data_IF_401612480734
#
_entry.id   IF_401612480734
#
_cell.length_a   1.000
_cell.length_b   1.000
_cell.length_c   1.000
_cell.angle_alpha   90.00
_cell.angle_beta   90.00
_cell.angle_gamma   90.00
#
_symmetry.space_group_name_H-M   'P 1'
#
loop_
_entity.id
_entity.type
_entity.pdbx_description
1 polymer ?
#
# COMPACT_ATOMS: atom_id res chain seq x y z
N UNK A 1 21.03 0.83 -16.13
CA UNK A 1 20.29 -0.20 -15.21
C UNK A 1 19.23 0.37 -14.39
N UNK A 2 17.66 0.46 -15.18
CA UNK A 2 16.61 1.31 -14.96
C UNK A 2 15.55 -0.65 -15.17
N UNK A 3 14.99 -0.30 -13.75
CA UNK A 3 14.40 -1.88 -14.05
C UNK A 3 14.90 -2.96 -13.35
N UNK A 4 16.40 -2.86 -12.24
CA UNK A 4 16.52 -4.32 -11.09
C UNK A 4 15.59 -4.22 -10.35
N UNK A 5 14.90 -3.48 -9.53
CA UNK A 5 14.23 -3.91 -8.51
C UNK A 5 12.57 -3.27 -8.93
N UNK A 6 11.36 -4.38 -8.92
CA UNK A 6 10.25 -3.99 -9.11
C UNK A 6 9.61 -4.06 -7.84
N UNK A 7 8.72 -2.99 -7.49
CA UNK A 7 8.68 -2.45 -5.84
C UNK A 7 7.13 -1.75 -6.32
N UNK A 8 6.24 -1.59 -7.03
CA UNK A 8 4.95 -0.55 -7.30
C UNK A 8 3.66 -1.68 -7.40
N UNK A 9 2.71 -1.22 -6.72
CA UNK A 9 1.66 -1.88 -6.64
C UNK A 9 0.92 -2.15 -8.02
N UNK A 10 1.22 -1.87 -9.09
CA UNK A 10 1.42 -1.75 -10.50
C UNK A 10 1.66 -2.96 -11.15
N UNK A 11 2.57 -3.94 -10.17
CA UNK A 11 3.16 -5.33 -10.85
C UNK A 11 1.67 -6.12 -10.78
N UNK A 12 0.94 -5.79 -9.70
CA UNK A 12 -0.36 -6.97 -9.17
C UNK A 12 -1.53 -6.39 -10.06
N UNK A 13 -1.12 -5.14 -11.14
CA UNK A 13 -2.33 -5.02 -11.92
C UNK A 13 -3.09 -6.01 -12.74
N UNK A 14 -2.21 -7.37 -13.03
CA UNK A 14 -3.06 -8.89 -13.26
C UNK A 14 -4.21 -9.39 -12.31
N UNK A 15 -3.88 -9.15 -11.12
CA UNK A 15 -4.91 -9.61 -9.83
C UNK A 15 -5.68 -8.71 -9.49
N UNK A 16 -5.52 -7.11 -9.32
CA UNK A 16 -6.34 -6.29 -9.12
C UNK A 16 -7.69 -5.94 -9.87
N UNK A 17 -6.85 -5.81 -11.30
CA UNK A 17 -7.95 -5.61 -12.63
C UNK A 17 -9.04 -6.44 -12.32
N UNK A 18 -8.98 -7.55 -12.30
CA UNK A 18 -9.76 -9.14 -12.73
C UNK A 18 -10.53 -8.65 -11.13
N UNK A 19 -10.56 -8.65 -9.99
CA UNK A 19 -11.12 -8.43 -9.04
C UNK A 19 -11.99 -6.98 -8.84
N UNK A 20 -11.31 -6.00 -9.32
CA UNK A 20 -12.10 -4.84 -9.98
C UNK A 20 -13.44 -4.82 -10.95
N UNK A 21 -12.87 -5.67 -11.63
CA UNK A 21 -13.89 -6.29 -12.71
C UNK A 21 -15.08 -7.30 -12.18
N UNK A 22 -14.71 -8.07 -11.66
CA UNK A 22 -15.52 -8.75 -10.87
C UNK A 22 -17.24 -8.32 -9.87
N UNK A 23 -16.00 -7.15 -9.05
CA UNK A 23 -17.22 -6.14 -7.83
C UNK A 23 -17.34 -5.20 -8.73
N UNK A 24 -17.21 -5.02 -10.33
CA UNK A 24 -18.17 -4.04 -10.84
C UNK A 24 -17.84 -1.92 -10.23
N UNK A 25 -16.63 -2.34 -9.68
CA UNK A 25 -16.11 -1.83 -9.48
C UNK A 25 -16.15 0.11 -10.66
N UNK A 26 -16.69 0.77 -9.86
CA UNK A 26 -17.16 2.20 -10.87
C UNK A 26 -16.18 3.49 -10.57
N UNK A 27 -16.11 3.41 -8.89
CA UNK A 27 -15.25 4.71 -8.16
C UNK A 27 -14.18 4.35 -7.72
N UNK A 28 -12.90 4.58 -8.36
CA UNK A 28 -11.55 4.10 -7.66
C UNK A 28 -11.45 5.11 -6.52
N UNK A 29 -9.97 5.11 -5.80
CA UNK A 29 -9.46 6.14 -5.17
C UNK A 29 -8.29 5.34 -4.84
N UNK A 30 -6.93 6.00 -5.31
CA UNK A 30 -6.04 5.77 -4.85
C UNK A 30 -5.31 6.93 -3.93
N UNK A 31 -4.53 6.47 -3.18
CA UNK A 31 -3.52 6.92 -2.12
C UNK A 31 -1.95 6.69 -2.42
N UNK A 32 -1.28 7.57 -2.93
CA UNK A 32 0.21 7.58 -3.32
C UNK A 32 0.22 7.39 -4.74
N UNK A 33 0.44 8.70 -5.95
CA UNK A 33 0.96 8.89 -6.68
C UNK A 33 1.99 8.41 -7.41
N UNK A 34 2.97 8.47 -6.68
CA UNK A 34 4.61 8.44 -6.69
C UNK A 34 5.24 8.69 -8.34
N UNK A 35 5.35 7.67 -8.79
CA UNK A 35 5.63 7.53 -10.61
C UNK A 35 4.24 7.17 -11.66
N UNK A 36 3.22 7.17 -11.01
CA UNK A 36 2.18 7.41 -11.24
C UNK A 36 1.63 6.04 -12.38
N UNK A 37 2.29 4.97 -12.31
CA UNK A 37 2.48 3.84 -13.10
C UNK A 37 0.76 2.53 -12.48
N UNK A 38 0.62 3.10 -11.07
CA UNK A 38 -0.55 2.12 -11.30
C UNK A 38 -1.54 2.90 -11.19
N UNK A 39 -1.71 4.36 -10.91
CA UNK A 39 -2.50 5.57 -11.65
C UNK A 39 -3.33 5.25 -12.99
N UNK A 40 -2.12 5.20 -14.00
CA UNK A 40 -2.82 4.76 -15.66
C UNK A 40 -3.51 4.15 -15.51
N UNK A 41 -3.14 2.39 -14.98
CA UNK A 41 -3.86 1.23 -15.14
C UNK A 41 -5.23 1.44 -14.49
N UNK A 42 -5.32 2.11 -13.45
CA UNK A 42 -6.60 2.31 -12.55
C UNK A 42 -7.79 3.43 -13.79
N UNK A 43 -6.89 4.37 -14.15
CA UNK A 43 -7.91 5.21 -15.27
C UNK A 43 -8.13 4.50 -16.52
N UNK A 44 -7.26 3.77 -16.99
CA UNK A 44 -7.91 3.07 -18.31
C UNK A 44 -8.90 1.92 -17.65
N UNK A 45 -8.57 1.10 -16.82
CA UNK A 45 -10.09 0.54 -16.28
C UNK A 45 -11.00 1.31 -15.89
N UNK A 46 -10.97 2.41 -15.40
CA UNK A 46 -12.01 3.00 -15.03
C UNK A 46 -12.78 3.62 -16.09
N UNK A 47 -11.91 3.76 -17.16
CA UNK A 47 -12.66 4.83 -18.59
C UNK A 47 -13.37 3.48 -19.40
N UNK A 48 -12.71 2.30 -19.33
CA UNK A 48 -13.52 1.05 -19.75
C UNK A 48 -15.10 0.49 -19.64
N UNK A 49 -15.07 1.04 -17.91
CA UNK A 49 -16.76 0.94 -17.48
C UNK A 49 -17.12 2.11 -16.87
N UNK A 50 -16.82 3.15 -18.19
CA UNK A 50 -17.51 4.36 -17.81
C UNK A 50 -17.58 4.72 -16.42
N UNK A 51 -16.19 4.79 -15.04
CA UNK A 51 -16.31 4.58 -14.22
C UNK A 51 -15.29 5.80 -13.65
N UNK A 52 -14.94 6.24 -12.39
CA UNK A 52 -13.96 7.39 -12.47
C UNK A 52 -12.56 7.16 -11.28
N UNK A 53 -11.20 7.90 -11.32
CA UNK A 53 -10.75 7.53 -10.35
C UNK A 53 -10.65 9.05 -9.43
N UNK A 54 -10.05 8.95 -8.06
CA UNK A 54 -9.77 9.72 -7.47
C UNK A 54 -8.42 9.10 -6.41
N UNK A 55 -7.36 10.39 -7.19
CA UNK A 55 -5.94 9.78 -6.81
C UNK A 55 -5.05 11.14 -5.81
N UNK A 56 -4.95 10.44 -4.74
CA UNK A 56 -4.52 11.34 -3.75
C UNK A 56 -3.06 11.42 -3.00
N UNK A 57 -2.09 12.50 -3.44
CA UNK A 57 -1.04 13.11 -2.81
C UNK A 57 -1.03 13.89 -2.09
N UNK A 58 0.07 14.14 -1.29
CA UNK A 58 0.92 15.52 -0.88
C UNK A 58 2.34 15.75 -1.52
N UNK A 59 2.70 15.00 -2.08
CA UNK A 59 4.25 16.07 -3.28
C UNK A 59 2.75 16.73 -4.46
N UNK A 60 3.01 17.82 -4.16
CA UNK A 60 2.88 19.09 -5.28
C UNK A 60 2.93 18.40 -6.65
N UNK A 61 4.93 17.70 -6.80
CA UNK A 61 5.66 17.66 -7.98
C UNK A 61 4.51 16.16 -8.44
N UNK A 62 4.01 15.53 -7.62
CA UNK A 62 3.61 14.06 -8.24
C UNK A 62 1.93 14.72 -8.71
N UNK A 63 1.52 15.26 -8.37
CA UNK A 63 0.24 15.70 -8.63
C UNK A 63 0.41 16.45 -9.73
N UNK A 64 1.00 17.25 -10.16
CA UNK A 64 1.30 18.23 -11.38
C UNK A 64 1.66 17.89 -12.09
N UNK A 65 2.51 16.43 -12.18
CA UNK A 65 2.85 15.86 -13.47
C UNK A 65 1.90 14.71 -13.86
N UNK A 66 0.78 14.44 -12.47
CA UNK A 66 -0.57 13.35 -13.18
C UNK A 66 -1.40 14.51 -14.06
N UNK A 67 -1.65 15.66 -13.49
CA UNK A 67 -2.26 16.56 -14.10
C UNK A 67 -1.67 16.95 -15.85
N UNK A 68 -0.56 17.30 -15.69
CA UNK A 68 0.23 16.90 -17.09
C UNK A 68 -0.25 15.60 -18.02
N UNK A 69 0.28 14.41 -17.35
CA UNK A 69 0.01 12.83 -18.08
C UNK A 69 -1.70 12.87 -18.43
N UNK A 70 -2.33 13.32 -17.63
CA UNK A 70 -3.50 12.40 -17.46
C UNK A 70 -5.07 13.46 -17.53
N UNK A 71 -4.71 14.64 -17.52
CA UNK A 71 -5.51 16.01 -17.13
C UNK A 71 -6.75 15.79 -16.58
N UNK A 72 -7.97 15.80 -17.23
CA UNK A 72 -9.36 15.52 -16.59
C UNK A 72 -10.04 13.77 -16.40
N UNK A 73 -8.92 12.90 -17.38
CA UNK A 73 -9.30 11.74 -16.94
C UNK A 73 -9.31 11.14 -15.54
N UNK A 74 -9.23 11.81 -14.19
CA UNK A 74 -8.78 11.43 -12.90
C UNK A 74 -9.11 12.59 -12.14
N UNK A 75 -9.68 12.64 -10.87
CA UNK A 75 -9.57 13.62 -10.07
C UNK A 75 -7.83 13.79 -8.99
N UNK A 76 -7.40 14.40 -9.44
CA UNK A 76 -5.97 14.79 -8.61
C UNK A 76 -6.50 15.69 -7.74
N UNK A 77 -5.71 15.07 -6.25
CA UNK A 77 -6.20 15.98 -4.99
C UNK A 77 -5.05 16.19 -4.31
N UNK A 78 -4.92 17.64 -4.19
CA UNK A 78 -3.03 17.68 -3.71
C UNK A 78 -3.91 18.06 -1.96
N UNK A 79 -3.48 16.41 -1.36
CA UNK A 79 -3.90 16.39 0.41
C UNK A 79 -3.36 15.45 0.20
N UNK A 80 -2.74 15.46 2.21
CA UNK A 80 -2.70 14.43 3.10
C UNK A 80 -3.71 13.32 2.75
N UNK A 81 -3.22 11.87 2.86
CA UNK A 81 -4.70 11.26 3.04
C UNK A 81 -5.47 11.03 4.32
N UNK A 82 -5.23 11.61 5.18
CA UNK A 82 -6.15 11.55 6.55
C UNK A 82 -6.90 12.78 6.28
N UNK A 83 -6.46 13.76 5.40
CA UNK A 83 -7.26 15.13 4.98
C UNK A 83 -8.10 14.85 3.95
N UNK A 84 -7.95 13.89 2.76
CA UNK A 84 -8.68 14.13 1.56
C UNK A 84 -9.49 12.96 1.54
N UNK A 85 -9.31 11.87 2.34
CA UNK A 85 -10.01 11.09 2.43
C UNK A 85 -11.46 11.09 2.54
N UNK A 86 -11.86 11.89 3.93
CA UNK A 86 -12.93 12.08 3.88
C UNK A 86 -14.12 13.35 3.10
N UNK A 87 -13.31 13.52 1.96
CA UNK A 87 -13.91 14.73 1.10
C UNK A 87 -13.89 14.13 -0.40
N UNK A 88 -13.92 12.61 -0.41
CA UNK A 88 -14.23 12.26 -1.84
C UNK A 88 -15.52 10.84 -1.38
N UNK A 89 -16.60 10.04 -2.05
CA UNK A 89 -17.59 9.46 -2.00
C UNK A 89 -17.72 8.89 -2.66
N UNK A 90 -18.62 7.76 -2.26
CA UNK A 90 -19.07 7.18 -3.12
C UNK A 90 -17.91 5.63 -3.95
N UNK A 91 -16.81 5.45 -3.17
CA UNK A 91 -16.13 4.35 -3.74
C UNK A 91 -16.19 2.96 -3.67
N UNK A 92 -15.95 2.52 -4.22
CA UNK A 92 -16.18 0.93 -4.93
C UNK A 92 -14.75 0.23 -4.06
N UNK A 93 -13.60 0.82 -4.57
CA UNK A 93 -12.14 0.12 -3.82
C UNK A 93 -11.40 1.34 -3.69
N UNK A 94 -10.27 1.16 -2.84
CA UNK A 94 -9.48 1.98 -2.57
C UNK A 94 -7.92 1.23 -2.78
N UNK A 95 -6.74 1.74 -2.77
CA UNK A 95 -5.51 1.46 -3.56
C UNK A 95 -4.69 2.34 -2.10
N UNK A 96 -4.06 1.77 -1.32
CA UNK A 96 -3.21 2.13 -0.68
C UNK A 96 -2.22 2.12 -0.38
N UNK A 97 -1.08 3.11 -1.12
CA UNK A 97 0.28 3.01 -1.08
C UNK A 97 1.13 4.25 -1.00
N UNK A 98 0.51 5.20 0.30
CA UNK A 98 1.35 6.24 0.79
C UNK A 98 2.42 6.29 1.36
N UNK A 99 2.11 6.55 2.58
CA UNK A 99 3.47 6.07 3.86
C UNK A 99 3.27 5.15 4.21
N UNK A 100 4.49 4.09 4.51
CA UNK A 100 4.81 2.43 4.93
C UNK A 100 4.88 2.73 6.45
N UNK A 101 3.91 3.69 7.26
CA UNK A 101 4.04 3.23 8.96
C UNK A 101 3.25 2.97 9.32
N UNK A 102 3.27 2.58 10.59
CA UNK A 102 1.97 2.24 11.36
C UNK A 102 1.01 3.46 11.75
N UNK A 103 1.27 4.39 12.29
CA UNK A 103 0.41 5.32 12.41
C UNK A 103 -0.57 6.06 11.22
N UNK A 104 0.08 6.28 9.98
CA UNK A 104 -0.66 6.72 8.68
C UNK A 104 -1.01 5.70 8.37
N UNK A 105 -0.95 4.56 8.03
CA UNK A 105 -1.87 3.27 7.33
C UNK A 105 -3.06 2.85 8.39
N UNK A 106 -3.19 2.92 9.55
CA UNK A 106 -3.94 2.53 10.97
C UNK A 106 -5.01 3.48 10.51
N UNK A 107 -4.78 5.03 10.05
CA UNK A 107 -5.75 6.23 10.49
C UNK A 107 -6.66 5.95 8.94
N UNK A 108 -5.45 5.93 7.80
CA UNK A 108 -6.63 6.06 6.72
C UNK A 108 -7.33 4.43 6.78
N UNK A 109 -7.12 3.49 7.09
CA UNK A 109 -8.15 2.22 7.80
C UNK A 109 -9.19 2.97 7.98
N UNK A 110 -9.11 3.27 9.09
CA UNK A 110 -10.28 4.24 10.20
C UNK A 110 -10.79 5.05 9.27
N UNK A 111 -10.63 5.93 8.59
CA UNK A 111 -11.19 6.95 7.74
C UNK A 111 -11.62 6.63 6.70
N UNK A 112 -10.95 5.47 6.19
CA UNK A 112 -11.56 4.78 4.94
C UNK A 112 -12.88 3.94 5.43
N UNK A 113 -12.85 3.10 6.25
CA UNK A 113 -13.99 2.68 7.00
C UNK A 113 -15.24 3.36 7.47
N UNK A 114 -14.95 4.83 8.20
CA UNK A 114 -16.11 5.53 8.20
C UNK A 114 -16.29 6.08 6.80
N UNK A 115 -15.58 6.12 6.36
CA UNK A 115 -16.03 7.12 4.33
C UNK A 115 -17.48 5.72 3.94
N UNK A 116 -16.75 4.77 4.05
CA UNK A 116 -17.54 3.58 3.57
C UNK A 116 -18.91 3.49 4.18
N UNK A 117 -18.99 3.21 5.49
CA UNK A 117 -20.13 3.33 6.35
C UNK A 117 -21.22 4.28 5.76
N UNK A 118 -20.81 6.05 5.98
CA UNK A 118 -21.51 6.81 5.48
C UNK A 118 -21.83 6.35 3.67
N UNK A 119 -21.13 6.04 3.04
CA UNK A 119 -21.88 6.09 1.40
C UNK A 119 -22.47 4.43 1.45
N UNK A 120 -22.89 3.88 2.99
CA UNK A 120 -23.32 2.14 2.41
C UNK A 120 -22.73 1.82 1.90
N UNK A 121 -21.77 1.60 1.39
CA UNK A 121 -20.73 0.48 0.60
C UNK A 121 -19.94 -0.32 1.41
N UNK A 122 -20.15 -1.55 1.18
CA UNK A 122 -19.00 -2.62 1.57
C UNK A 122 -17.67 -2.38 1.30
N UNK A 123 -16.70 -2.50 2.81
CA UNK A 123 -15.23 -2.04 2.35
C UNK A 123 -14.13 -2.84 1.42
N UNK A 124 -13.30 -2.35 0.55
CA UNK A 124 -12.84 -2.93 -0.37
C UNK A 124 -11.37 -2.55 -0.54
N UNK A 125 -10.26 -2.76 0.00
CA UNK A 125 -8.90 -1.97 0.14
C UNK A 125 -7.92 -2.79 -0.36
N UNK A 126 -7.03 -2.15 -0.70
CA UNK A 126 -5.85 -3.16 -1.49
C UNK A 126 -4.39 -2.07 -1.14
N UNK A 127 -3.95 -2.61 -0.59
CA UNK A 127 -2.26 -2.12 0.38
C UNK A 127 -1.23 -2.70 -0.24
N UNK A 128 -0.08 -1.80 -0.19
CA UNK A 128 1.17 -2.68 -0.47
C UNK A 128 1.87 -2.57 0.89
N UNK A 129 3.32 -3.39 0.27
CA UNK A 129 4.12 -2.98 1.64
C UNK A 129 3.75 -3.83 2.94
N UNK A 130 3.25 -4.33 2.57
CA UNK A 130 2.12 -5.72 3.61
C UNK A 130 3.60 -6.52 3.60
N UNK A 131 4.19 -7.03 3.39
CA UNK A 131 5.68 -7.91 3.65
C UNK A 131 6.84 -7.04 3.98
N UNK A 132 8.49 -7.96 3.60
CA UNK A 132 9.24 -7.41 4.45
C UNK A 132 9.69 -6.28 3.51
N UNK A 133 10.11 -4.91 3.80
CA UNK A 133 10.42 -4.65 4.79
C UNK A 133 9.80 -3.61 5.54
N UNK A 134 8.11 -3.40 5.35
CA UNK A 134 7.84 -2.55 5.83
C UNK A 134 6.52 -3.56 6.78
N UNK A 135 6.03 -4.95 6.68
CA UNK A 135 5.24 -5.60 7.60
C UNK A 135 4.95 -4.95 9.06
N UNK A 136 6.62 -5.09 9.44
CA UNK A 136 6.85 -4.70 10.71
C UNK A 136 7.71 -4.11 11.37
N UNK A 137 8.03 -2.86 10.18
CA UNK A 137 8.78 -1.77 10.53
C UNK A 137 8.35 -0.72 9.25
N UNK A 138 8.42 0.29 10.30
CA UNK A 138 7.89 1.87 9.66
C UNK A 138 9.04 2.48 8.61
N UNK A 139 8.33 2.99 7.65
CA UNK A 139 9.09 3.78 7.03
C UNK A 139 8.84 5.28 6.93
N UNK A 140 9.62 6.22 7.31
CA UNK A 140 9.28 7.48 7.35
C UNK A 140 9.69 8.38 6.23
N UNK A 141 8.94 9.32 5.63
CA UNK A 141 9.16 10.03 4.21
C UNK A 141 8.82 11.43 5.22
N UNK A 142 8.18 11.68 5.87
CA UNK A 142 8.02 13.03 6.90
C UNK A 142 7.45 12.73 8.32
N UNK A 143 8.21 12.04 9.40
CA UNK A 143 7.89 11.66 10.55
C UNK A 143 7.77 12.78 11.35
N UNK A 144 7.73 14.49 10.90
CA UNK A 144 7.15 15.64 12.06
C UNK A 144 5.83 15.40 11.51
N UNK A 145 5.13 15.37 10.89
CA UNK A 145 3.62 14.76 10.27
C UNK A 145 3.08 13.77 11.35
N UNK A 146 3.76 13.06 11.73
CA UNK A 146 3.33 12.25 12.88
C UNK A 146 3.42 12.02 14.38
N UNK A 147 2.40 12.31 15.18
CA UNK A 147 2.89 12.60 16.72
C UNK A 147 3.49 11.52 17.13
N UNK A 148 4.77 12.31 18.29
CA UNK A 148 5.52 11.97 19.03
C UNK A 148 5.59 10.71 19.75
N UNK A 149 4.32 10.70 20.41
CA UNK A 149 3.55 8.88 20.85
C UNK A 149 3.87 7.66 19.85
N UNK A 150 3.72 8.01 18.40
CA UNK A 150 3.57 7.20 17.59
C UNK A 150 4.52 6.93 16.36
N UNK A 151 5.97 7.74 16.73
CA UNK A 151 7.02 7.90 16.25
C UNK A 151 8.42 7.11 16.73
N UNK A 152 8.41 6.20 15.80
CA UNK A 152 9.53 5.26 16.20
C UNK A 152 10.74 6.05 16.16
N UNK A 153 12.04 5.80 16.94
CA UNK A 153 13.49 6.24 16.75
C UNK A 153 13.45 5.27 15.52
N UNK A 154 14.32 6.50 14.89
CA UNK A 154 14.60 6.02 13.14
C UNK A 154 15.95 7.18 12.76
N UNK A 155 16.55 6.03 11.72
CA UNK A 155 17.64 6.28 10.91
C UNK A 155 17.13 6.37 9.42
N UNK A 156 18.25 7.53 9.21
CA UNK A 156 17.83 8.45 7.03
C UNK A 156 19.39 7.63 6.43
N UNK A 157 19.81 6.92 7.15
CA UNK A 157 21.61 5.91 6.40
C UNK A 157 21.61 4.83 6.53
N UNK A 158 21.26 4.58 7.40
CA UNK A 158 21.42 2.98 7.82
C UNK A 158 20.42 2.18 7.07
N UNK A 159 20.99 0.78 6.14
CA UNK A 159 19.65 -0.07 5.90
C UNK A 159 18.89 -1.09 6.64
N UNK A 160 18.17 -1.88 6.24
CA UNK A 160 17.67 -3.14 6.38
C UNK A 160 17.47 -4.75 5.94
N UNK A 161 18.22 -5.68 6.30
CA UNK A 161 18.45 -6.66 5.68
C UNK A 161 17.42 -7.14 6.02
N UNK A 162 17.07 -9.10 5.55
CA UNK A 162 16.46 -9.80 5.70
C UNK A 162 16.74 -10.54 7.11
N UNK A 163 16.33 -11.33 8.25
CA UNK A 163 16.88 -12.01 9.23
C UNK A 163 17.28 -11.43 10.75
N UNK A 164 17.49 -10.00 10.22
CA UNK A 164 18.06 -9.44 11.32
C UNK A 164 17.00 -7.93 11.37
N UNK A 165 16.76 -7.94 12.89
CA UNK A 165 15.88 -6.77 13.10
C UNK A 165 16.79 -5.62 13.27
N UNK A 166 18.19 -5.82 13.51
CA UNK A 166 18.55 -4.38 13.74
C UNK A 166 19.12 -3.58 12.20
N UNK A 167 19.57 -2.71 12.69
CA UNK A 167 20.09 -1.65 11.20
C UNK A 167 21.36 -2.05 10.68
N UNK A 168 22.14 -2.14 9.73
CA UNK A 168 22.81 -2.03 9.27
C UNK A 168 23.77 -1.25 8.36
N UNK A 169 25.11 -0.71 8.23
CA UNK A 169 25.57 0.43 7.68
C UNK A 169 25.74 -0.13 6.10
N UNK A 170 24.96 -1.26 5.37
CA UNK A 170 24.57 -1.41 4.47
C UNK A 170 23.07 -2.31 4.06
N UNK A 171 22.54 -2.81 3.02
CA UNK A 171 21.23 -3.16 3.11
C UNK A 171 20.20 -2.21 2.43
N UNK A 172 18.97 -2.67 2.27
CA UNK A 172 18.12 -1.83 1.85
C UNK A 172 17.62 -0.20 2.47
N UNK A 173 18.36 0.69 1.92
CA UNK A 173 18.07 2.31 2.40
C UNK A 173 17.65 3.15 2.06
N UNK A 174 17.27 4.06 2.33
CA UNK A 174 16.66 5.55 1.39
C UNK A 174 18.05 6.40 0.78
N UNK A 175 19.09 6.42 1.23
CA UNK A 175 20.18 7.71 0.90
C UNK A 175 19.42 8.92 1.45
N UNK A 176 19.40 8.65 2.58
CA UNK A 176 18.54 10.42 3.13
C UNK A 176 16.99 11.06 2.62
N UNK A 177 16.71 9.90 1.55
CA UNK A 177 14.79 9.97 0.91
C UNK A 177 14.10 9.37 1.81
N UNK A 178 14.11 8.55 2.98
CA UNK A 178 13.94 8.22 3.51
C UNK A 178 14.47 6.88 4.74
N UNK A 179 13.65 6.95 6.01
CA UNK A 179 14.19 6.55 7.56
C UNK A 179 13.19 5.27 7.42
N UNK A 180 14.58 4.70 8.39
CA UNK A 180 13.82 3.26 8.60
C UNK A 180 13.47 3.37 10.42
N UNK A 181 12.74 2.87 10.97
CA UNK A 181 12.15 2.65 11.98
C UNK A 181 14.06 1.54 12.56
N UNK A 182 14.73 2.18 13.86
CA UNK A 182 15.45 1.30 14.66
C UNK A 182 15.03 0.29 14.62
N UNK A 183 13.95 -0.32 15.25
CA UNK A 183 13.47 -1.72 15.68
C UNK A 183 12.39 -2.41 14.20
N UNK A 184 12.52 -3.44 14.47
CA UNK A 184 11.85 -4.26 13.66
C UNK A 184 10.87 -5.27 14.47
N UNK A 185 9.26 -4.97 14.30
CA UNK A 185 8.53 -5.60 15.26
C UNK A 185 8.26 -4.34 15.70
N UNK A 186 7.28 -5.24 17.31
CA UNK A 186 6.96 -4.45 18.29
C UNK A 186 5.01 -3.86 18.18
N UNK A 187 4.81 -3.25 19.43
CA UNK A 187 3.22 -2.62 18.83
C UNK A 187 3.91 -1.64 17.96
N UNK A 188 2.62 -1.50 16.90
CA UNK A 188 2.47 -0.15 16.40
C UNK A 188 4.09 -0.08 15.60
N UNK A 189 3.94 -1.07 14.97
CA UNK A 189 5.62 -0.71 13.79
C UNK A 189 5.43 -1.95 12.46
N UNK A 190 4.97 -1.11 11.39
CA UNK A 190 4.41 -1.84 10.14
C UNK A 190 3.40 -1.92 9.71
N UNK A 191 3.46 -2.01 8.25
CA UNK A 191 2.20 -1.64 7.50
C UNK A 191 1.36 -2.71 8.25
N UNK A 192 1.63 -3.99 7.78
CA UNK A 192 0.96 -5.46 8.35
C UNK A 192 0.20 -5.02 9.88
N UNK A 193 1.20 -4.80 10.56
CA UNK A 193 0.70 -4.20 12.06
C UNK A 193 -0.45 -3.15 12.00
N UNK A 194 -0.60 -2.49 11.49
CA UNK A 194 -1.65 -1.36 11.23
C UNK A 194 -3.04 -2.24 10.43
N UNK A 195 -2.88 -2.78 9.78
CA UNK A 195 -3.96 -3.79 9.65
C UNK A 195 -4.62 -4.79 10.07
N UNK A 196 -3.28 -5.46 10.71
CA UNK A 196 -4.16 -6.90 12.07
C UNK A 196 -4.81 -5.24 13.52
N UNK A 197 -3.98 -4.65 13.73
CA UNK A 197 -4.61 -4.09 14.60
C UNK A 197 -5.91 -3.29 14.29
N UNK A 198 -6.05 -2.78 13.00
CA UNK A 198 -7.08 -2.49 12.18
C UNK A 198 -8.39 -3.52 12.60
N UNK A 199 -8.27 -4.61 11.75
CA UNK A 199 -8.69 -5.72 12.29
C UNK A 199 -9.60 -6.43 13.27
N UNK A 200 -8.66 -6.29 14.20
CA UNK A 200 -9.11 -6.40 15.46
C UNK A 200 -9.62 -5.28 16.51
N UNK A 201 -9.57 -4.28 16.00
CA UNK A 201 -10.22 -2.66 16.51
C UNK A 201 -11.97 -2.92 15.83
N UNK A 202 -12.24 -3.75 14.65
CA UNK A 202 -13.22 -3.69 13.73
C UNK A 202 -14.10 -5.22 14.17
N UNK A 203 -13.30 -5.77 15.43
CA UNK A 203 -13.92 -7.24 15.74
C UNK A 203 -13.79 -8.29 14.69
N UNK A 204 -13.07 -8.46 14.17
CA UNK A 204 -12.64 -9.11 13.01
C UNK A 204 -13.37 -9.82 12.06
N UNK A 205 -14.51 -8.11 11.52
CA UNK A 205 -15.00 -7.89 10.09
C UNK A 205 -14.94 -8.01 8.97
N UNK A 206 -13.52 -8.40 8.78
CA UNK A 206 -12.98 -8.41 7.72
C UNK A 206 -12.06 -10.02 6.61
N UNK A 207 -11.40 -10.32 5.95
CA UNK A 207 -11.16 -11.18 5.58
C UNK A 207 -9.90 -10.44 4.59
N UNK A 208 -8.58 -10.48 5.51
CA UNK A 208 -7.48 -10.56 5.11
C UNK A 208 -6.75 -11.53 4.03
N UNK A 209 -6.52 -10.90 2.81
CA UNK A 209 -5.48 -12.07 1.90
C UNK A 209 -4.39 -11.62 1.57
N UNK A 210 -3.26 -11.84 1.39
CA UNK A 210 -2.22 -11.20 1.20
C UNK A 210 -1.04 -12.38 0.28
N UNK A 211 -0.96 -11.83 -0.68
CA UNK A 211 0.28 -12.07 -2.03
C UNK A 211 1.40 -11.58 -1.68
N UNK A 212 2.35 -12.54 -1.02
CA UNK A 212 3.47 -12.78 -1.03
C UNK A 212 5.04 -12.26 -1.66
N UNK A 213 4.53 -11.40 -2.89
CA UNK A 213 5.94 -11.14 -3.70
C UNK A 213 5.86 -9.68 -3.54
N UNK A 214 6.99 -8.62 -4.40
CA UNK A 214 6.73 -7.16 -4.50
C UNK A 214 6.24 -7.04 -3.00
N UNK A 215 7.24 -7.06 -1.84
CA UNK A 215 7.21 -6.24 -1.09
C UNK A 215 5.58 -6.33 -0.19
N UNK A 216 4.51 -7.07 -0.63
CA UNK A 216 3.21 -7.89 -0.35
C UNK A 216 2.32 -6.53 -0.90
N UNK A 217 1.13 -7.55 -1.55
CA UNK A 217 -0.14 -7.01 -1.90
C UNK A 217 -1.10 -8.10 -0.90
N UNK A 218 -1.82 -7.00 0.16
CA UNK A 218 -2.64 -6.79 0.89
C UNK A 218 -3.97 -6.78 0.31
N UNK A 219 -5.18 -7.64 0.72
CA UNK A 219 -6.40 -7.47 0.14
C UNK A 219 -7.32 -7.29 1.54
N UNK A 220 -8.12 -6.29 1.66
CA UNK A 220 -9.03 -6.25 2.81
C UNK A 220 -10.85 -5.79 2.62
N UNK A 221 -11.27 -7.01 2.76
CA UNK A 221 -12.68 -7.59 2.00
C UNK A 221 -13.83 -7.75 2.89
N UNK A 222 -14.48 -6.41 3.82
CA UNK A 222 -15.78 -6.55 4.50
C UNK A 222 -16.37 -7.89 4.66
N UNK A 223 -16.11 -8.56 5.52
CA UNK A 223 -18.02 -9.75 5.61
C UNK A 223 -19.01 -9.70 4.88
N UNK A 224 -19.57 -8.40 4.90
CA UNK A 224 -20.73 -7.72 4.45
C UNK A 224 -20.64 -7.65 2.68
N UNK A 225 -19.45 -7.88 2.40
CA UNK A 225 -18.88 -7.11 0.86
C UNK A 225 -19.62 -8.62 -0.10
N UNK A 226 -20.21 -8.70 -1.11
CA UNK A 226 -21.41 -8.97 -1.95
C UNK A 226 -20.62 -10.15 -2.97
N UNK A 227 -19.32 -9.62 -3.12
CA UNK A 227 -18.69 -10.54 -3.76
C UNK A 227 -17.23 -11.06 -3.01
N UNK A 228 -17.36 -11.47 -1.53
CA UNK A 228 -16.57 -11.36 -0.77
C UNK A 228 -16.33 -12.98 -1.20
N UNK A 229 -17.07 -13.78 -1.66
CA UNK A 229 -16.40 -15.35 -1.86
C UNK A 229 -15.74 -15.22 -3.43
N UNK A 230 -15.86 -14.32 -4.05
CA UNK A 230 -15.48 -14.64 -5.58
C UNK A 230 -14.00 -13.90 -5.93
N UNK A 231 -13.69 -12.65 -4.61
CA UNK A 231 -12.69 -12.02 -4.57
C UNK A 231 -11.75 -13.23 -4.01
N UNK A 232 -12.16 -13.64 -2.64
CA UNK A 232 -11.19 -14.66 -2.06
C UNK A 232 -10.64 -16.02 -2.99
N UNK A 233 -11.75 -16.65 -3.74
CA UNK A 233 -11.12 -17.70 -4.95
C UNK A 233 -10.36 -17.20 -6.12
N UNK A 234 -10.33 -16.01 -6.48
CA UNK A 234 -9.54 -15.32 -7.41
C UNK A 234 -8.53 -15.28 -6.53
N UNK A 235 -8.56 -14.75 -5.58
CA UNK A 235 -6.51 -14.63 -4.60
C UNK A 235 -6.12 -16.28 -4.41
N UNK A 236 -6.83 -17.26 -4.09
CA UNK A 236 -6.24 -18.77 -3.72
C UNK A 236 -5.00 -18.64 -4.36
N UNK A 237 -5.22 -18.72 -5.60
CA UNK A 237 -3.83 -19.69 -5.78
C UNK A 237 -2.50 -18.70 -5.51
N UNK A 238 -2.62 -17.44 -4.79
CA UNK A 238 -1.78 -16.66 -5.05
C UNK A 238 -1.69 -16.08 -3.47
N UNK A 239 -2.33 -16.02 -3.18
CA UNK A 239 -2.48 -15.91 -1.49
C UNK A 239 -1.85 -16.88 -0.66
N UNK A 240 -0.49 -16.16 0.04
CA UNK A 240 0.39 -17.04 0.77
C UNK A 240 0.97 -18.57 0.37
N UNK A 241 1.04 -18.48 -0.76
CA UNK A 241 1.87 -19.40 -1.82
C UNK A 241 2.94 -19.91 -1.73
N UNK A 242 3.44 -21.06 -1.41
CA UNK A 242 4.86 -21.57 -1.19
C UNK A 242 5.70 -20.53 -2.38
N UNK A 243 5.42 -20.77 -3.84
CA UNK A 243 6.31 -20.79 -4.77
C UNK A 243 6.62 -19.29 -4.93
N UNK A 244 5.48 -18.89 -4.60
CA UNK A 244 5.36 -16.88 -4.61
C UNK A 244 6.08 -16.71 -3.78
N UNK A 245 5.96 -17.55 -2.29
CA UNK A 245 7.21 -16.82 -1.16
C UNK A 245 8.79 -17.08 -1.47
N UNK A 246 8.76 -17.87 -2.07
CA UNK A 246 10.28 -18.41 -2.30
C UNK A 246 11.02 -17.70 -3.47
N UNK A 247 10.20 -17.15 -4.32
CA UNK A 247 10.38 -16.81 -5.46
C UNK A 247 11.09 -15.08 -5.01
N UNK A 248 10.01 -14.17 -4.00
CA UNK A 248 10.12 -13.82 -3.60
C UNK A 248 11.50 -13.46 -2.89
N UNK A 249 11.52 -14.10 -1.53
CA UNK A 249 12.66 -14.43 -0.73
C UNK A 249 13.74 -14.93 -1.37
N UNK A 250 13.41 -15.11 -2.82
CA UNK A 250 15.21 -15.22 -3.66
C UNK A 250 15.29 -14.02 -4.08
N UNK A 251 14.36 -13.47 -4.72
CA UNK A 251 14.60 -11.92 -5.17
C UNK A 251 15.03 -11.08 -4.17
N UNK A 252 14.87 -11.10 -2.93
CA UNK A 252 14.60 -9.96 -2.17
C UNK A 252 16.60 -10.13 -1.76
N UNK A 253 16.86 -11.75 -1.60
CA UNK A 253 18.61 -11.89 -1.02
C UNK A 253 19.25 -11.24 -2.23
N UNK A 254 19.05 -12.00 -3.78
CA UNK A 254 19.87 -11.03 -4.23
C UNK A 254 19.83 -10.16 -4.22
N UNK A 255 19.37 -9.22 -4.52
CA UNK A 255 18.45 -7.88 -4.36
C UNK A 255 19.98 -7.60 -3.20
N UNK A 256 19.60 -7.49 -1.83
CA UNK A 256 20.84 -7.32 -0.96
C UNK A 256 22.24 -7.83 -0.84
N UNK A 257 22.16 -9.24 -1.36
CA UNK A 257 23.84 -9.69 -2.16
C UNK A 257 24.02 -8.44 -2.76
N UNK A 258 23.48 -7.86 -3.80
CA UNK A 258 24.29 -6.88 -5.45
C UNK A 258 24.64 -5.97 -3.88
N UNK A 259 23.42 -5.36 -3.05
CA UNK A 259 23.85 -3.80 -1.88
C UNK A 259 25.17 -4.40 -1.35
N UNK A 260 25.33 -5.26 -0.52
CA UNK A 260 26.21 -6.03 0.11
C UNK A 260 27.03 -5.73 -0.85
N UNK A 261 27.82 -5.98 -1.88
CA UNK A 261 28.68 -6.27 -2.47
C UNK A 261 29.21 -4.77 -3.15
N UNK A 262 28.02 -3.81 -3.06
CA UNK A 262 28.77 -2.55 -3.69
C UNK A 262 28.59 -1.50 -2.72
N UNK A 263 28.42 -1.53 -1.05
CA UNK A 263 28.32 -1.03 -0.33
C UNK A 263 29.70 -0.88 0.17
#
# INVERSE_FOLDING_TARGET
MKNLLIHSMAEFSSLTLPILSAVGAKAIAEIGLEHGGNTGLLIDYAQSVGGRVHSLDSDMNAIVKARQSWGDQATFVHSRSLDGIPQIAGIDAWFIDGDHNWYTVINELRAIRKRSRQDRKPMLAFLHDVCWPCARRDCYYDPSSIPEAFTHPHDWEAGVVMDDPSLQPWGFRGNGVFAWAKAEGGARNGVLTAVEDFIDEEGGAFDFHCVKAVFGLGILVAHNHPFRNDIADKLEPFADNDMIIALEENRLRNYLEVLRLTA
#
